data_IF_936041224041
#
_entry.id   IF_936041224041
#
_cell.length_a   1.000
_cell.length_b   1.000
_cell.length_c   1.000
_cell.angle_alpha   90.00
_cell.angle_beta   90.00
_cell.angle_gamma   90.00
#
_symmetry.space_group_name_H-M   'P 1'
#
loop_
_entity.id
_entity.type
_entity.pdbx_description
1 polymer ?
#
# COMPACT_ATOMS: atom_id res chain seq x y z
N UNK A 1 -12.24 -8.07 5.63
CA UNK A 1 -10.71 -7.66 5.89
C UNK A 1 -10.47 -6.74 7.16
N UNK A 2 -9.04 -6.21 7.87
CA UNK A 2 -8.72 -6.28 9.30
C UNK A 2 -9.30 -4.80 9.41
N UNK A 3 -9.47 -3.73 8.30
CA UNK A 3 -10.09 -2.63 8.15
C UNK A 3 -11.68 -2.60 8.63
N UNK A 4 -12.22 -3.91 7.98
CA UNK A 4 -13.73 -4.46 8.76
C UNK A 4 -14.18 -4.54 9.88
N UNK A 5 -13.17 -5.47 10.36
CA UNK A 5 -13.51 -5.58 11.56
C UNK A 5 -13.66 -4.72 12.96
N UNK A 6 -12.48 -3.76 12.50
CA UNK A 6 -12.42 -2.58 13.13
C UNK A 6 -12.03 -2.58 14.50
N UNK A 7 -10.91 -3.65 15.03
CA UNK A 7 -10.38 -3.90 16.52
C UNK A 7 -10.35 -3.04 17.40
N UNK A 8 -9.38 -1.99 16.92
CA UNK A 8 -8.53 -1.09 17.84
C UNK A 8 -10.06 0.22 17.70
N UNK A 9 -9.61 0.65 19.30
CA UNK A 9 -10.75 2.08 19.34
C UNK A 9 -10.14 3.47 18.34
N UNK A 10 -8.95 3.29 18.37
CA UNK A 10 -8.43 4.10 16.98
C UNK A 10 -7.54 3.43 16.20
N UNK A 11 -6.32 4.23 15.11
CA UNK A 11 -5.34 3.92 14.40
C UNK A 11 -5.69 2.46 13.66
N UNK A 12 -6.88 1.72 13.23
CA UNK A 12 -7.00 0.88 12.52
C UNK A 12 -6.61 1.04 11.01
N UNK A 13 -6.68 2.54 10.49
CA UNK A 13 -5.74 2.57 9.06
C UNK A 13 -4.19 2.08 9.13
N UNK A 14 -3.71 2.76 10.10
CA UNK A 14 -2.38 2.48 10.40
C UNK A 14 -1.58 1.28 10.59
N UNK A 15 -2.42 0.89 11.36
CA UNK A 15 -2.38 -0.49 11.03
C UNK A 15 -2.46 -1.58 10.71
N UNK A 16 -3.58 -1.49 10.09
CA UNK A 16 -3.88 -1.91 8.52
C UNK A 16 -2.85 -2.32 7.33
N UNK A 17 -2.29 -0.87 7.57
CA UNK A 17 -1.24 -0.28 6.84
C UNK A 17 -0.02 -1.37 6.89
N UNK A 18 0.86 -1.43 8.37
CA UNK A 18 1.61 -1.87 9.07
C UNK A 18 1.39 -3.75 8.83
N UNK A 19 0.28 -3.87 8.89
CA UNK A 19 -0.05 -5.52 8.53
C UNK A 19 0.39 -5.68 6.82
N UNK A 20 0.10 -4.86 5.97
CA UNK A 20 0.38 -4.97 4.57
C UNK A 20 1.82 -5.41 4.28
N UNK A 21 2.46 -4.38 4.78
CA UNK A 21 3.77 -3.68 4.50
C UNK A 21 4.86 -5.13 5.37
N UNK A 22 4.12 -5.60 6.79
CA UNK A 22 4.36 -6.94 7.19
C UNK A 22 4.25 -7.96 6.29
N UNK A 23 2.94 -8.26 5.83
CA UNK A 23 2.97 -9.48 4.57
C UNK A 23 4.07 -8.97 3.34
N UNK A 24 4.47 -7.59 2.48
CA UNK A 24 5.07 -7.63 1.55
C UNK A 24 6.90 -8.14 1.68
N UNK A 25 7.26 -7.50 3.32
CA UNK A 25 8.74 -7.99 4.26
C UNK A 25 8.32 -9.75 3.88
N UNK A 26 7.48 -10.16 4.92
CA UNK A 26 7.61 -11.62 4.57
C UNK A 26 8.10 -12.71 3.33
N UNK A 27 7.33 -11.93 2.07
CA UNK A 27 7.37 -12.42 1.03
C UNK A 27 8.91 -12.04 0.23
N UNK A 28 9.71 -10.99 0.72
CA UNK A 28 10.81 -10.73 -0.12
C UNK A 28 10.87 -9.58 -0.50
N UNK A 29 9.67 -8.81 -0.45
CA UNK A 29 9.31 -7.43 -1.22
C UNK A 29 9.32 -6.50 -0.08
N UNK A 30 9.48 -4.63 -0.64
CA UNK A 30 10.27 -3.80 -0.30
C UNK A 30 8.76 -3.08 0.44
N UNK A 31 8.62 -2.84 1.62
CA UNK A 31 7.13 -1.76 2.19
C UNK A 31 7.10 -0.83 1.17
N UNK A 32 5.66 -0.55 0.94
CA UNK A 32 5.34 0.86 0.34
C UNK A 32 4.41 1.52 1.12
N UNK A 33 5.42 2.84 0.78
CA UNK A 33 4.41 3.99 1.65
C UNK A 33 2.58 3.93 0.60
N UNK A 34 1.91 3.94 1.28
CA UNK A 34 0.25 4.56 0.90
C UNK A 34 0.36 5.56 1.16
N UNK A 35 0.13 6.50 0.06
CA UNK A 35 0.23 7.71 0.80
C UNK A 35 -1.11 8.57 0.69
N UNK A 36 -0.99 9.28 1.49
CA UNK A 36 -2.09 10.20 2.04
C UNK A 36 -2.52 11.00 0.60
N UNK A 37 -2.55 11.48 -0.35
CA UNK A 37 -2.95 11.70 -1.61
C UNK A 37 -3.58 10.85 -2.25
N UNK A 38 -3.45 9.64 -2.18
CA UNK A 38 -4.09 7.96 -2.29
C UNK A 38 -5.16 8.07 -1.26
N UNK A 39 -5.38 8.82 -0.26
CA UNK A 39 -5.87 8.46 0.86
C UNK A 39 -7.71 8.43 0.57
N UNK A 40 -7.63 9.56 -0.44
CA UNK A 40 -9.54 9.71 -0.64
C UNK A 40 -9.52 8.32 -1.76
N UNK A 41 -8.30 7.35 -2.82
CA UNK A 41 -8.63 6.67 -3.80
C UNK A 41 -8.38 5.59 -2.74
N UNK A 42 -7.30 5.40 -2.05
CA UNK A 42 -7.63 4.09 -1.01
C UNK A 42 -8.94 3.93 0.00
N UNK A 43 -9.03 5.15 0.34
CA UNK A 43 -10.76 4.93 1.02
C UNK A 43 -11.90 4.72 0.21
N UNK A 44 -12.07 5.39 -1.08
CA UNK A 44 -13.09 4.98 -2.22
C UNK A 44 -12.94 3.19 -2.44
N UNK A 45 -11.33 2.90 -2.60
CA UNK A 45 -11.16 1.58 -2.79
C UNK A 45 -11.73 0.48 -1.44
N UNK A 46 -11.52 0.82 -0.66
CA UNK A 46 -11.65 0.34 0.38
C UNK A 46 -13.30 0.72 0.66
N UNK A 47 -13.81 1.26 0.91
CA UNK A 47 -15.40 1.40 0.50
C UNK A 47 -16.20 0.96 -0.11
N UNK A 48 -15.22 0.36 -1.60
CA UNK A 48 -16.09 0.09 -2.77
C UNK A 48 -15.78 -1.55 -2.66
N UNK A 49 -14.84 -2.21 -2.01
CA UNK A 49 -14.33 -3.42 -1.25
C UNK A 49 -15.26 -3.77 -0.50
N UNK A 50 -15.86 -3.07 0.25
CA UNK A 50 -16.69 -3.26 1.67
C UNK A 50 -17.80 -3.08 1.01
N UNK A 51 -18.81 -2.49 0.25
CA UNK A 51 -19.79 -2.58 -0.43
C UNK A 51 -20.54 -3.69 -1.44
N UNK A 52 -18.89 -4.18 -2.78
CA UNK A 52 -19.51 -4.86 -3.54
C UNK A 52 -18.32 -6.05 -3.43
N UNK A 53 -17.87 -6.25 -2.39
CA UNK A 53 -16.97 -7.25 -2.44
C UNK A 53 -15.75 -7.69 -3.74
N UNK A 54 -15.43 -6.46 -4.24
CA UNK A 54 -14.89 -6.56 -5.44
C UNK A 54 -13.53 -6.09 -4.70
N UNK A 55 -12.08 -7.05 -4.45
CA UNK A 55 -10.82 -6.42 -3.84
C UNK A 55 -10.32 -5.91 -5.12
N UNK A 56 -10.51 -5.84 -6.25
CA UNK A 56 -9.62 -5.37 -7.36
C UNK A 56 -9.44 -4.11 -7.16
N UNK A 57 -10.16 -3.45 -6.65
CA UNK A 57 -10.09 -1.76 -6.89
C UNK A 57 -9.21 -1.62 -5.75
N UNK A 58 -9.01 -2.41 -4.51
CA UNK A 58 -8.16 -2.43 -3.31
C UNK A 58 -6.73 -2.69 -3.93
N UNK A 59 -6.55 -3.48 -4.54
CA UNK A 59 -4.92 -4.42 -5.09
C UNK A 59 -4.69 -3.53 -6.21
N UNK A 60 -5.26 -2.97 -6.93
CA UNK A 60 -4.52 -1.97 -8.11
C UNK A 60 -3.96 -1.42 -7.54
N UNK A 61 -4.82 -0.45 -6.28
CA UNK A 61 -4.18 1.14 -5.83
C UNK A 61 -2.87 0.40 -5.08
N UNK A 62 -2.93 -0.87 -3.98
CA UNK A 62 -2.01 -1.19 -3.39
C UNK A 62 -0.34 -1.81 -3.63
N UNK A 63 -0.94 -2.28 -5.59
CA UNK A 63 -0.38 -2.53 -6.57
C UNK A 63 0.61 -1.09 -7.05
N UNK A 64 -0.09 0.04 -7.29
CA UNK A 64 0.48 0.79 -8.18
C UNK A 64 1.40 1.47 -6.72
N UNK A 65 0.75 1.82 -5.34
CA UNK A 65 2.02 2.03 -4.29
C UNK A 65 3.42 1.52 -4.25
N UNK A 66 2.89 0.05 -4.63
CA UNK A 66 4.46 -1.25 -4.34
C UNK A 66 5.40 -1.01 -5.97
N UNK A 67 4.41 -0.65 -6.97
CA UNK A 67 5.49 -0.02 -8.12
C UNK A 67 6.24 0.90 -8.30
N UNK A 68 5.68 1.94 -7.93
CA UNK A 68 6.08 3.47 -7.37
C UNK A 68 7.10 3.38 -6.26
N UNK A 69 7.23 2.77 -5.24
CA UNK A 69 8.34 2.03 -4.77
C UNK A 69 9.29 1.29 -5.10
N UNK A 70 8.83 0.42 -5.99
CA UNK A 70 10.07 -0.13 -6.80
C UNK A 70 10.58 0.87 -7.83
N UNK A 71 10.20 1.49 -8.67
CA UNK A 71 10.68 2.28 -9.63
C UNK A 71 11.27 3.36 -9.01
N UNK A 72 11.11 4.17 -7.80
CA UNK A 72 11.91 4.98 -7.21
C UNK A 72 13.29 4.53 -7.00
N UNK A 73 13.39 3.19 -6.29
CA UNK A 73 14.54 2.89 -6.09
C UNK A 73 15.62 2.89 -7.54
N UNK A 74 15.32 1.91 -8.34
CA UNK A 74 15.50 1.62 -9.59
C UNK A 74 15.92 3.59 -10.26
N UNK A 75 15.24 4.28 -10.12
CA UNK A 75 15.79 5.83 -10.29
C UNK A 75 17.09 6.01 -9.63
N UNK A 76 16.94 5.70 -7.70
CA UNK A 76 18.29 6.26 -8.10
C UNK A 76 19.09 5.36 -7.71
N UNK A 77 19.23 3.97 -8.23
CA UNK A 77 20.28 3.20 -8.30
C UNK A 77 21.12 3.70 -9.53
N UNK A 78 20.02 3.54 -11.08
CA UNK A 78 20.80 4.46 -12.37
C UNK A 78 21.58 5.72 -11.71
N UNK A 79 20.67 7.13 -10.88
CA UNK A 79 21.34 8.50 -10.80
C UNK A 79 22.83 8.09 -10.22
N UNK A 80 22.70 6.98 -9.27
CA UNK A 80 24.27 7.17 -8.48
C UNK A 80 25.29 5.99 -9.79
N UNK A 81 25.13 5.25 -10.31
CA UNK A 81 25.76 4.87 -11.55
C UNK A 81 26.58 5.99 -12.19
N UNK A 82 25.78 6.51 -12.71
CA UNK A 82 26.17 7.60 -13.80
C UNK A 82 26.30 8.80 -12.97
N UNK A 83 26.95 8.25 -11.46
CA UNK A 83 27.56 9.93 -10.53
C UNK A 83 29.06 9.15 -10.34
N UNK A 84 29.35 8.07 -10.93
CA UNK A 84 30.78 7.11 -10.42
C UNK A 84 31.40 7.15 -12.03
#
# INVERSE_FOLDING_TARGET
>A
MFENIHPFMDSNGRTGCQLLNFVLLRNGYRPAAIKYDAGRAYARGLESWQVGSKTDSFCSIFLDCVEQEEQTLVDLIERLRHLR
#
